data_IF_035810632983
#
_entry.id   IF_035810632983
#
_cell.length_a   1.000
_cell.length_b   1.000
_cell.length_c   1.000
_cell.angle_alpha   90.00
_cell.angle_beta   90.00
_cell.angle_gamma   90.00
#
_symmetry.space_group_name_H-M   'P 1'
#
loop_
_entity.id
_entity.type
_entity.pdbx_description
1 polymer ?
#
# COMPACT_ATOMS: atom_id res chain seq x y z
N UNK A 1 6.95 -3.70 -14.20
CA UNK A 1 5.84 -4.14 -12.95
C UNK A 1 4.78 -3.35 -13.20
N UNK A 2 3.98 -3.82 -12.54
CA UNK A 2 2.38 -3.73 -12.52
C UNK A 2 2.17 -2.90 -11.19
N UNK A 3 1.19 -1.94 -10.78
CA UNK A 3 1.42 -1.15 -9.60
C UNK A 3 0.50 -0.31 -9.36
N UNK A 4 -0.42 -0.54 -8.11
CA UNK A 4 -2.06 0.31 -7.78
C UNK A 4 -0.99 1.28 -6.86
N UNK A 5 -2.03 2.36 -5.98
CA UNK A 5 -1.79 3.30 -5.09
C UNK A 5 -2.78 3.27 -3.62
N UNK A 6 -1.95 3.05 -2.94
CA UNK A 6 -3.07 3.05 -1.54
C UNK A 6 -2.79 5.22 -1.34
N UNK A 7 -3.86 5.92 -1.45
CA UNK A 7 -3.59 7.19 -1.09
C UNK A 7 -4.68 7.52 0.29
N UNK A 8 -4.12 8.27 1.43
CA UNK A 8 -4.36 8.37 2.57
C UNK A 8 -4.48 10.00 3.04
N UNK A 9 -5.36 10.50 2.55
CA UNK A 9 -6.08 12.07 3.24
C UNK A 9 -5.86 12.19 4.35
N UNK A 10 -5.23 13.46 4.92
CA UNK A 10 -5.34 13.96 6.75
C UNK A 10 -6.78 14.70 6.54
N UNK A 11 -7.98 14.52 6.63
CA UNK A 11 -8.96 14.99 7.31
C UNK A 11 -9.10 15.64 8.69
N UNK A 12 -8.64 15.31 9.31
CA UNK A 12 -8.37 15.95 10.54
C UNK A 12 -7.93 17.60 10.66
N UNK A 13 -8.14 18.19 11.74
CA UNK A 13 -7.97 19.55 11.79
C UNK A 13 -6.26 19.73 12.67
N UNK A 14 -5.61 18.14 12.76
CA UNK A 14 -4.25 18.83 13.30
C UNK A 14 -3.38 17.72 12.59
N UNK A 15 -2.15 17.88 12.67
CA UNK A 15 -0.80 17.12 12.01
C UNK A 15 -0.83 15.22 12.03
N UNK A 16 -0.84 14.86 11.49
CA UNK A 16 -1.19 13.15 11.40
C UNK A 16 0.25 12.12 11.22
N UNK A 17 0.71 11.69 11.91
CA UNK A 17 1.80 10.77 12.12
C UNK A 17 1.69 9.33 11.01
N UNK A 18 2.29 9.31 9.85
CA UNK A 18 1.94 7.94 9.28
C UNK A 18 2.91 6.82 9.25
N UNK A 19 3.39 6.51 10.30
CA UNK A 19 4.99 5.48 10.45
C UNK A 19 4.51 4.05 9.84
N UNK A 20 5.67 3.97 9.45
CA UNK A 20 6.08 2.38 8.71
C UNK A 20 5.22 2.20 7.40
N UNK A 21 4.52 1.19 7.20
CA UNK A 21 3.45 1.09 6.07
C UNK A 21 2.57 0.67 6.19
N UNK A 22 1.54 0.19 5.09
CA UNK A 22 -0.22 -0.22 5.61
C UNK A 22 0.70 -1.95 5.38
N UNK A 23 -0.20 -2.45 6.24
CA UNK A 23 -0.43 -4.22 6.56
C UNK A 23 -1.47 -4.16 5.98
N UNK A 24 -1.11 -5.04 4.09
CA UNK A 24 -2.17 -5.25 3.28
C UNK A 24 -2.72 -6.88 3.29
N UNK A 25 -4.12 -7.23 3.34
CA UNK A 25 -4.65 -8.55 3.04
C UNK A 25 -5.46 -8.62 1.80
N UNK A 26 -5.19 -9.29 0.93
CA UNK A 26 -5.86 -9.70 -0.01
C UNK A 26 -6.52 -10.51 0.12
N UNK A 27 -7.98 -10.73 -0.02
CA UNK A 27 -8.98 -11.48 -0.05
C UNK A 27 -8.33 -11.81 1.70
N UNK A 28 -8.80 -13.70 1.45
CA UNK A 28 -8.50 -14.63 2.88
C UNK A 28 -6.89 -15.07 2.65
N UNK A 29 -6.12 -14.02 1.75
CA UNK A 29 -4.79 -14.40 1.83
C UNK A 29 -3.72 -15.04 3.67
N UNK A 30 -3.49 -15.95 3.66
CA UNK A 30 -2.52 -16.47 4.77
C UNK A 30 -1.28 -15.40 5.39
N UNK A 31 -0.81 -14.85 4.36
CA UNK A 31 0.63 -14.23 4.75
C UNK A 31 -0.07 -12.59 4.42
N UNK A 32 0.47 -11.69 5.01
CA UNK A 32 0.60 -9.72 4.45
C UNK A 32 1.27 -10.14 3.93
N UNK A 33 1.09 -8.74 2.53
CA UNK A 33 1.90 -8.55 1.32
C UNK A 33 3.51 -7.94 2.23
N UNK A 34 4.45 -8.47 1.61
CA UNK A 34 5.61 -8.22 2.00
C UNK A 34 5.86 -6.78 1.88
N UNK A 35 6.40 -6.06 2.45
CA UNK A 35 7.35 -4.27 2.50
C UNK A 35 8.44 -4.61 1.98
N UNK A 36 8.67 -3.19 0.52
CA UNK A 36 9.98 -2.91 -0.16
C UNK A 36 10.25 -2.44 0.63
N UNK A 37 11.72 -2.80 1.30
CA UNK A 37 12.39 -1.93 2.02
C UNK A 37 13.59 -1.06 1.67
N UNK A 38 13.62 -1.20 0.30
CA UNK A 38 14.25 -0.24 -0.10
C UNK A 38 13.28 1.41 -0.34
N UNK A 39 12.10 1.22 0.24
CA UNK A 39 11.44 2.23 -0.58
C UNK A 39 11.58 2.70 1.53
N UNK A 40 12.12 2.50 2.11
CA UNK A 40 12.17 3.18 3.45
C UNK A 40 12.56 4.50 3.72
N UNK A 41 11.74 6.18 4.05
CA UNK A 41 12.17 7.14 4.11
C UNK A 41 12.67 7.68 5.13
N UNK A 42 13.48 8.40 5.21
CA UNK A 42 14.60 9.01 6.07
C UNK A 42 13.91 9.43 7.52
N UNK A 43 12.81 10.47 7.57
CA UNK A 43 12.03 10.25 8.70
C UNK A 43 10.71 9.73 7.96
N UNK A 44 9.61 10.00 9.47
CA UNK A 44 8.49 9.14 9.51
C UNK A 44 7.34 10.86 8.36
N UNK A 45 6.75 10.03 8.00
CA UNK A 45 5.78 11.04 7.12
C UNK A 45 4.82 11.52 7.87
N UNK A 46 4.84 12.87 7.87
CA UNK A 46 3.73 14.01 8.65
C UNK A 46 2.66 14.37 7.35
N UNK A 47 1.76 14.43 7.85
CA UNK A 47 0.48 15.01 6.84
C UNK A 47 0.23 16.34 8.02
N UNK A 48 0.15 17.67 7.72
CA UNK A 48 -0.83 18.49 7.39
C UNK A 48 -2.01 18.38 7.50
N UNK A 49 -3.17 18.90 7.95
CA UNK A 49 -4.15 19.17 7.49
C UNK A 49 -4.73 19.59 5.90
N UNK A 50 -5.41 18.14 5.14
CA UNK A 50 -5.43 18.27 3.78
C UNK A 50 -4.67 17.94 2.81
N UNK A 51 -3.60 17.37 3.92
CA UNK A 51 -2.08 16.35 3.01
C UNK A 51 -2.51 15.05 2.65
N UNK A 52 -1.84 14.49 2.04
CA UNK A 52 -1.75 13.23 1.58
C UNK A 52 -0.38 12.56 1.00
N UNK A 53 -0.74 11.27 2.27
CA UNK A 53 0.57 10.29 1.89
C UNK A 53 0.49 9.13 1.15
N UNK A 54 1.27 8.41 0.46
CA UNK A 54 1.46 7.33 -0.39
C UNK A 54 1.76 6.05 -0.60
N UNK A 55 1.03 5.18 -0.54
CA UNK A 55 1.76 3.51 -0.86
C UNK A 55 1.69 2.96 -1.81
N UNK A 56 3.05 2.21 -2.38
CA UNK A 56 2.50 2.10 -4.03
C UNK A 56 2.93 0.45 -3.57
N UNK A 57 1.69 -0.23 -4.41
CA UNK A 57 1.51 -1.72 -4.20
C UNK A 57 2.02 -1.87 -5.38
N UNK A 58 3.61 -2.44 -5.59
CA UNK A 58 3.94 -3.80 -6.53
C UNK A 58 2.61 -4.78 -6.57
N UNK A 59 2.11 -5.02 -7.88
CA UNK A 59 1.42 -6.39 -7.78
C UNK A 59 1.66 -7.46 -8.18
N UNK A 60 2.92 -7.38 -9.61
CA UNK A 60 2.89 -8.30 -10.78
C UNK A 60 4.29 -7.64 -11.31
N UNK A 61 5.11 -8.67 -11.57
CA UNK A 61 5.73 -8.58 -13.02
C UNK A 61 5.33 -8.15 -14.14
N UNK A 62 5.68 -7.00 -14.71
CA UNK A 62 5.58 -6.58 -16.12
C UNK A 62 5.29 -7.70 -17.24
N UNK A 63 6.57 -8.22 -17.26
CA UNK A 63 6.63 -9.46 -17.97
C UNK A 63 6.38 -11.00 -17.58
N UNK A 64 4.96 -11.12 -16.60
CA UNK A 64 4.43 -11.87 -16.50
C UNK A 64 5.43 -13.56 -15.81
N UNK A 65 6.58 -13.20 -15.54
CA UNK A 65 7.52 -13.75 -14.96
C UNK A 65 7.36 -14.48 -13.28
N UNK A 66 5.94 -14.18 -12.83
CA UNK A 66 5.45 -13.74 -11.30
C UNK A 66 4.93 -15.54 -11.22
N UNK A 67 5.11 -16.00 -10.48
CA UNK A 67 4.23 -17.45 -10.36
C UNK A 67 3.22 -17.61 -9.41
N UNK A 68 2.85 -18.53 -8.81
CA UNK A 68 1.23 -18.12 -7.72
C UNK A 68 0.34 -16.80 -8.06
N UNK A 69 0.16 -16.48 -9.17
CA UNK A 69 -0.25 -14.81 -8.94
C UNK A 69 -2.05 -16.09 -8.63
N UNK A 70 -3.28 -14.78 -8.52
CA UNK A 70 -4.22 -14.95 -8.74
C UNK A 70 -5.07 -13.57 -8.59
N UNK A 71 -6.43 -13.49 -8.90
CA UNK A 71 -6.71 -12.25 -9.63
C UNK A 71 -7.79 -11.90 -7.66
N UNK A 72 -7.01 -11.15 -7.37
CA UNK A 72 -7.95 -10.56 -5.75
C UNK A 72 -9.11 -9.49 -6.12
N UNK A 73 -9.87 -9.70 -5.20
CA UNK A 73 -11.50 -9.07 -5.52
C UNK A 73 -11.80 -8.44 -4.24
N UNK A 74 -10.90 -8.29 -3.14
CA UNK A 74 -11.08 -7.15 -1.95
C UNK A 74 -9.24 -7.22 -1.16
N UNK A 75 -9.36 -5.61 -0.90
CA UNK A 75 -8.29 -5.39 -0.22
C UNK A 75 -8.40 -4.84 1.54
N UNK A 76 -7.74 -5.62 2.57
CA UNK A 76 -8.07 -4.54 3.51
C UNK A 76 -6.74 -4.51 3.86
N UNK A 77 -6.84 -2.87 4.67
CA UNK A 77 -5.44 -2.25 4.86
C UNK A 77 -5.59 -1.69 6.55
N UNK A 78 -4.14 -2.31 7.16
CA UNK A 78 -4.41 -1.98 7.91
C UNK A 78 -2.93 -1.16 8.60
N UNK A 79 -3.03 0.05 9.08
CA UNK A 79 -2.14 1.15 9.78
C UNK A 79 -1.89 1.09 10.74
N UNK A 80 -0.46 0.72 10.88
CA UNK A 80 0.31 1.15 11.81
C UNK A 80 0.18 1.51 13.49
N UNK A 81 -0.02 1.18 14.24
CA UNK A 81 -0.34 1.43 15.70
C UNK A 81 -1.96 1.09 15.62
N UNK A 82 -2.83 1.02 15.06
CA UNK A 82 -4.34 0.73 15.10
C UNK A 82 -4.47 -1.44 14.74
N UNK A 83 -5.15 -2.01 15.41
CA UNK A 83 -5.73 -2.81 15.26
C UNK A 83 -6.96 -3.46 14.27
N UNK A 84 -7.49 -1.97 14.09
CA UNK A 84 -8.68 -1.97 12.75
C UNK A 84 -8.14 -2.02 11.91
N UNK A 85 -8.77 -2.37 11.13
CA UNK A 85 -8.79 -2.71 9.24
C UNK A 85 -9.82 -1.73 8.68
N UNK A 86 -9.75 -1.13 7.61
CA UNK A 86 -10.45 -0.56 6.16
C UNK A 86 -10.48 -1.30 5.26
N UNK A 87 -11.64 -2.11 4.76
CA UNK A 87 -11.52 -2.21 3.45
C UNK A 87 -11.41 -1.41 2.33
N UNK A 88 -10.72 -1.62 1.25
CA UNK A 88 -10.92 -0.59 -0.24
C UNK A 88 -10.80 -1.04 -1.30
N UNK A 89 -11.96 -0.63 -1.70
CA UNK A 89 -12.35 -1.42 -2.98
C UNK A 89 -11.25 -1.22 -4.12
N UNK A 90 -10.81 -2.15 -5.00
CA UNK A 90 -10.22 -2.65 -6.03
C UNK A 90 -10.14 -1.81 -7.67
N UNK A 91 -9.53 -0.95 -7.77
CA UNK A 91 -9.79 -0.52 -9.33
C UNK A 91 -10.33 -1.59 -10.03
N UNK A 92 -11.38 -1.43 -10.70
CA UNK A 92 -11.65 -2.39 -12.22
C UNK A 92 -12.74 -3.92 -11.33
N UNK A 93 -12.88 -3.57 -9.69
CA UNK A 93 -13.42 -4.22 -9.05
C UNK A 93 -12.47 -5.88 -8.67
N UNK A 94 -11.25 -5.46 -8.55
CA UNK A 94 -10.57 -7.35 -8.59
C UNK A 94 -8.86 -6.54 -9.75
N UNK A 95 -7.84 -7.13 -8.64
CA UNK A 95 -6.70 -6.32 -9.33
C UNK A 95 -5.53 -7.96 -9.41
N UNK A 96 -4.81 -8.76 -10.42
CA UNK A 96 -3.66 -9.39 -10.46
C UNK A 96 -2.58 -9.30 -9.72
N UNK A 97 -2.72 -9.97 -9.07
CA UNK A 97 -1.31 -9.95 -7.61
C UNK A 97 -0.94 -11.61 -7.90
N UNK A 98 1.07 -11.26 -7.67
CA UNK A 98 1.94 -12.56 -7.78
C UNK A 98 2.89 -12.78 -6.50
N UNK A 99 3.45 -13.68 -6.70
CA UNK A 99 4.73 -13.66 -5.91
C UNK A 99 5.51 -12.71 -5.25
N UNK A 100 5.60 -12.08 -6.24
CA UNK A 100 6.53 -10.77 -6.38
C UNK A 100 5.61 -9.42 -5.62
N UNK A 101 4.45 -9.33 -5.10
CA UNK A 101 3.64 -8.20 -4.73
C UNK A 101 4.50 -7.64 -3.33
N UNK A 102 4.59 -6.68 -3.62
CA UNK A 102 5.38 -5.90 -2.36
C UNK A 102 4.56 -4.43 -2.34
N UNK A 103 4.38 -3.78 -1.10
CA UNK A 103 4.04 -2.39 -0.42
C UNK A 103 5.26 -1.85 -0.44
N UNK A 104 4.96 -0.51 -0.78
CA UNK A 104 6.11 0.31 -0.33
C UNK A 104 5.82 1.29 1.31
N UNK A 105 6.53 1.93 1.66
CA UNK A 105 6.68 2.84 2.70
C UNK A 105 5.71 3.70 2.34
N UNK A 106 5.29 4.43 3.81
CA UNK A 106 4.34 5.79 3.09
C UNK A 106 5.29 7.07 2.65
N UNK A 107 4.88 7.63 2.17
CA UNK A 107 5.72 8.68 1.11
C UNK A 107 4.94 10.09 1.11
N UNK A 108 5.52 11.23 1.09
CA UNK A 108 4.89 12.58 0.81
C UNK A 108 4.39 12.40 -0.71
N UNK A 109 5.24 11.99 -1.40
CA UNK A 109 5.10 12.17 -2.85
C UNK A 109 5.00 10.93 -3.22
N UNK A 110 3.71 10.94 -4.48
CA UNK A 110 3.42 10.21 -5.39
C UNK A 110 4.81 9.44 -6.27
N UNK A 111 5.24 10.29 -6.83
CA UNK A 111 6.65 10.18 -7.55
C UNK A 111 7.51 8.96 -6.56
N UNK A 112 7.92 9.31 -5.39
CA UNK A 112 8.80 8.85 -4.67
C UNK A 112 8.14 7.21 -3.95
N UNK A 113 7.04 7.11 -4.23
CA UNK A 113 6.57 5.75 -4.28
C UNK A 113 6.16 4.91 -5.30
N UNK A 114 6.39 5.40 -6.41
CA UNK A 114 6.81 4.65 -7.39
C UNK A 114 7.85 4.34 -8.09
N UNK A 115 8.97 4.85 -7.00
CA UNK A 115 10.03 4.21 -7.37
C UNK A 115 9.99 2.91 -7.18
#
# INVERSE_FOLDING_TARGET
MNYMVLEVNNHAGVDCNMPGFPRLRFDDAQAATPVYEDSKPQAVVTLAPGETAYAAIRTSSADGSGQNGYKATSLEVFLEGSDDSKSVELPGGSVYIDENAQVTYWQSDLSNALD
#
